data_IF_844546844346
#
_entry.id   IF_844546844346
#
_cell.length_a   1.000
_cell.length_b   1.000
_cell.length_c   1.000
_cell.angle_alpha   90.00
_cell.angle_beta   90.00
_cell.angle_gamma   90.00
#
_symmetry.space_group_name_H-M   'P 1'
#
loop_
_entity.id
_entity.type
_entity.pdbx_description
1 polymer ?
#
# COMPACT_ATOMS: atom_id res chain seq x y z
N UNK A 1 10.08 13.33 14.88
CA UNK A 1 9.32 12.80 15.09
C UNK A 1 8.04 12.50 14.44
N UNK A 2 7.87 11.81 13.22
CA UNK A 2 6.68 11.62 12.40
C UNK A 2 5.29 11.21 13.43
N UNK A 3 4.84 12.13 13.43
CA UNK A 3 3.38 12.17 14.33
C UNK A 3 2.32 11.16 13.36
N UNK A 4 2.70 10.60 12.44
CA UNK A 4 1.38 9.34 12.25
C UNK A 4 0.95 8.77 12.84
N UNK A 5 -0.73 8.37 13.35
CA UNK A 5 -1.34 7.62 14.50
C UNK A 5 -0.89 6.45 14.28
N UNK A 6 -0.85 5.22 15.15
CA UNK A 6 -0.86 4.11 15.26
C UNK A 6 -1.54 3.29 13.81
N UNK A 7 -1.31 2.21 13.37
CA UNK A 7 -2.23 1.11 12.47
C UNK A 7 -3.38 1.08 13.15
N UNK A 8 -3.09 0.52 14.41
CA UNK A 8 -4.56 0.44 15.29
C UNK A 8 -5.72 1.53 15.01
N UNK A 9 -5.68 2.78 15.23
CA UNK A 9 -6.22 3.89 15.32
C UNK A 9 -7.01 4.37 14.21
N UNK A 10 -6.07 3.99 12.87
CA UNK A 10 -6.38 4.62 11.38
C UNK A 10 -7.56 3.38 11.31
N UNK A 11 -6.93 1.52 11.48
CA UNK A 11 -7.60 0.78 10.95
C UNK A 11 -9.30 1.16 11.82
N UNK A 12 -9.31 1.48 13.33
CA UNK A 12 -10.81 1.69 14.05
C UNK A 12 -11.42 2.98 13.07
N UNK A 13 -10.74 4.09 12.57
CA UNK A 13 -11.15 5.10 11.95
C UNK A 13 -11.83 4.68 10.60
N UNK A 14 -10.83 3.73 9.84
CA UNK A 14 -12.22 3.14 8.83
C UNK A 14 -12.51 2.01 8.85
N UNK A 15 -13.23 1.51 9.66
CA UNK A 15 -13.92 0.51 10.32
C UNK A 15 -15.00 1.27 10.60
N UNK A 16 -14.85 2.32 11.12
CA UNK A 16 -16.19 3.49 11.48
C UNK A 16 -16.38 4.41 10.37
N UNK A 17 -15.74 4.15 9.56
CA UNK A 17 -16.23 5.01 8.18
C UNK A 17 -16.87 4.32 7.34
N UNK A 18 -16.60 2.69 7.29
CA UNK A 18 -17.34 1.67 6.73
C UNK A 18 -18.75 1.41 7.17
N UNK A 19 -18.86 1.82 8.47
CA UNK A 19 -19.73 1.59 8.85
C UNK A 19 -20.66 2.25 8.98
N UNK A 20 -20.58 3.80 9.00
CA UNK A 20 -21.24 5.24 9.02
C UNK A 20 -22.27 4.99 7.40
N UNK A 21 -20.51 4.86 6.75
CA UNK A 21 -21.24 5.24 5.30
C UNK A 21 -22.32 4.09 4.28
N UNK A 22 -22.62 2.79 5.45
CA UNK A 22 -23.39 1.61 4.59
C UNK A 22 -24.62 2.31 5.12
N UNK A 23 -24.85 3.09 6.03
CA UNK A 23 -26.19 3.71 6.98
C UNK A 23 -26.71 4.75 5.73
N UNK A 24 -25.50 5.57 5.04
CA UNK A 24 -26.10 7.05 4.59
C UNK A 24 -24.68 7.35 4.05
N UNK A 25 -25.02 7.87 2.55
CA UNK A 25 -23.76 8.66 1.95
C UNK A 25 -22.84 10.00 2.42
N UNK A 26 -21.96 9.35 3.52
CA UNK A 26 -21.71 10.46 4.21
C UNK A 26 -20.20 11.13 3.50
N UNK A 27 -19.54 10.19 2.68
CA UNK A 27 -17.94 10.96 2.98
C UNK A 27 -17.67 12.15 1.90
N UNK A 28 -17.38 13.75 2.39
CA UNK A 28 -17.53 14.41 1.67
C UNK A 28 -15.91 14.50 0.54
N UNK A 29 -16.09 15.33 -0.35
CA UNK A 29 -14.86 15.29 -1.04
C UNK A 29 -13.50 15.51 -0.22
N UNK A 30 -13.82 16.33 0.56
CA UNK A 30 -12.48 16.64 1.35
C UNK A 30 -11.93 15.70 2.18
N UNK A 31 -12.69 14.59 2.50
CA UNK A 31 -12.46 13.97 3.21
C UNK A 31 -12.12 12.35 2.23
N UNK A 32 -12.59 12.36 1.15
CA UNK A 32 -12.10 11.40 -0.12
C UNK A 32 -10.82 11.51 -0.40
N UNK A 33 -10.33 13.22 -0.28
CA UNK A 33 -9.06 13.21 -0.65
C UNK A 33 -8.26 13.15 0.51
N UNK A 34 -8.47 13.76 1.88
CA UNK A 34 -7.66 13.09 2.99
C UNK A 34 -7.24 11.75 3.03
N UNK A 35 -8.37 10.84 2.62
CA UNK A 35 -7.93 9.16 2.58
C UNK A 35 -7.25 9.01 1.35
N UNK A 36 -7.02 9.39 0.13
CA UNK A 36 -6.02 9.08 -0.61
C UNK A 36 -4.60 9.32 -0.41
N UNK A 37 -4.51 10.43 0.28
CA UNK A 37 -3.27 10.95 1.30
C UNK A 37 -2.60 9.75 2.38
N UNK A 38 -4.26 8.87 3.22
CA UNK A 38 -3.51 8.82 4.14
C UNK A 38 -3.26 7.04 3.96
N UNK A 39 -4.31 7.08 3.03
CA UNK A 39 -3.92 5.56 2.58
C UNK A 39 -2.78 5.08 1.92
N UNK A 40 -2.22 5.49 1.25
CA UNK A 40 -1.01 4.69 0.93
C UNK A 40 0.25 4.70 1.77
N UNK A 41 0.48 5.87 2.88
CA UNK A 41 1.71 5.23 4.00
C UNK A 41 0.99 4.35 4.90
N UNK A 42 -0.37 4.26 5.48
CA UNK A 42 -1.06 3.19 5.79
C UNK A 42 -0.89 1.86 5.83
N UNK A 43 -0.78 1.95 4.69
CA UNK A 43 -0.59 0.12 4.04
C UNK A 43 0.96 -0.30 4.09
N UNK A 44 1.56 0.74 3.43
CA UNK A 44 3.10 0.68 3.70
C UNK A 44 3.14 0.15 5.29
N UNK A 45 2.97 1.05 6.19
CA UNK A 45 3.26 1.31 7.17
C UNK A 45 2.56 -0.19 8.21
N UNK A 46 1.25 -1.09 7.25
CA UNK A 46 0.74 -2.67 7.67
C UNK A 46 1.70 -4.00 7.12
N UNK A 47 2.07 -3.55 5.86
CA UNK A 47 3.36 -4.26 4.98
C UNK A 47 4.28 -4.66 5.79
N UNK A 48 5.04 -3.18 6.32
CA UNK A 48 5.82 -3.37 7.05
C UNK A 48 5.34 -4.02 8.79
N UNK A 49 4.45 -4.32 9.75
CA UNK A 49 4.28 -4.55 10.76
C UNK A 49 3.73 -6.19 10.26
N UNK A 50 3.18 -6.68 8.70
CA UNK A 50 3.43 -8.04 8.55
C UNK A 50 4.76 -8.81 8.43
N UNK A 51 5.68 -7.62 7.49
CA UNK A 51 6.52 -8.30 7.15
C UNK A 51 8.02 -8.71 8.95
N UNK A 52 7.63 -7.71 9.95
CA UNK A 52 7.91 -7.95 10.95
C UNK A 52 7.44 -8.88 11.95
N UNK A 53 6.50 -9.03 11.98
CA UNK A 53 5.51 -9.83 12.44
C UNK A 53 5.61 -11.56 11.90
N UNK A 54 5.49 -11.77 10.73
CA UNK A 54 6.48 -12.80 9.95
C UNK A 54 7.75 -13.02 10.49
N UNK A 55 8.76 -12.53 10.84
CA UNK A 55 10.05 -12.24 11.14
C UNK A 55 10.63 -12.80 12.53
N UNK A 56 9.43 -12.89 13.48
CA UNK A 56 9.43 -13.02 14.57
C UNK A 56 8.70 -14.53 14.85
N UNK A 57 7.64 -15.05 13.81
CA UNK A 57 7.45 -16.01 14.41
C UNK A 57 8.21 -17.48 13.44
N UNK A 58 8.92 -17.87 14.52
CA UNK A 58 10.26 -18.95 13.45
C UNK A 58 9.12 -20.21 13.08
N UNK A 59 7.39 -20.39 13.48
CA UNK A 59 7.05 -21.28 12.97
C UNK A 59 5.57 -20.97 11.68
N UNK A 60 6.39 -21.43 10.96
CA UNK A 60 5.65 -21.72 9.27
C UNK A 60 4.12 -21.50 10.23
N UNK A 61 3.23 -20.68 9.35
CA UNK A 61 1.91 -21.20 8.86
C UNK A 61 1.13 -20.04 9.68
N UNK A 62 1.10 -19.09 10.61
CA UNK A 62 0.38 -18.26 11.48
C UNK A 62 0.25 -17.06 10.48
N UNK A 63 -0.63 -17.16 10.02
CA UNK A 63 -1.45 -15.82 9.03
C UNK A 63 -0.63 -14.36 10.02
N UNK A 64 -0.14 -13.75 9.09
CA UNK A 64 0.53 -12.66 10.75
C UNK A 64 -1.15 -11.92 11.26
N UNK A 65 -1.21 -11.75 12.23
CA UNK A 65 -2.01 -10.89 13.07
C UNK A 65 -2.30 -9.31 12.51
N UNK A 66 -1.29 -9.12 11.88
CA UNK A 66 -1.11 -7.84 10.95
C UNK A 66 -1.94 -7.63 9.67
N UNK A 67 -2.17 -8.25 9.29
CA UNK A 67 -3.04 -8.90 8.12
C UNK A 67 -4.57 -8.20 8.11
N UNK A 68 -4.94 -8.62 9.70
CA UNK A 68 -6.61 -8.01 9.51
C UNK A 68 -6.64 -6.44 9.40
N UNK A 69 -5.07 -5.69 9.05
CA UNK A 69 -5.69 -4.28 9.12
C UNK A 69 -5.47 -3.68 7.70
N UNK A 70 -5.51 -4.45 6.82
CA UNK A 70 -5.98 -4.43 5.09
C UNK A 70 -7.38 -4.85 4.84
N UNK A 71 -8.18 -5.38 5.88
CA UNK A 71 -9.11 -5.59 5.50
C UNK A 71 -10.15 -4.07 5.51
N UNK A 72 -10.39 -3.52 5.83
CA UNK A 72 -10.90 -2.19 5.86
C UNK A 72 -10.64 -1.19 4.66
N UNK A 73 -9.75 -1.47 4.19
CA UNK A 73 -8.96 -1.05 2.93
C UNK A 73 -9.76 -1.48 1.90
N UNK A 74 -9.67 -2.75 1.60
CA UNK A 74 -10.22 -3.90 1.06
C UNK A 74 -11.64 -3.79 0.36
N UNK A 75 -12.33 -3.26 1.76
CA UNK A 75 -13.83 -3.04 2.16
C UNK A 75 -14.32 -1.88 1.25
N UNK A 76 -13.05 -0.32 1.26
CA UNK A 76 -13.06 1.01 0.97
C UNK A 76 -12.83 0.57 -0.81
N UNK A 77 -12.19 -0.44 -1.28
CA UNK A 77 -11.74 -0.29 -2.53
C UNK A 77 -12.78 -1.04 -3.40
N UNK A 78 -13.08 -1.94 -3.14
CA UNK A 78 -14.41 -2.35 -3.35
C UNK A 78 -15.43 -1.77 -3.25
N UNK A 79 -15.95 -0.73 -2.62
CA UNK A 79 -16.91 0.17 -2.99
C UNK A 79 -16.48 1.45 -3.68
N UNK A 80 -15.11 1.53 -3.58
CA UNK A 80 -14.77 3.08 -3.95
C UNK A 80 -13.60 2.49 -5.21
N UNK A 81 -13.42 2.55 -6.03
CA UNK A 81 -12.64 2.35 -7.44
C UNK A 81 -11.87 3.43 -7.47
N UNK A 82 -12.71 4.81 -7.67
CA UNK A 82 -11.68 6.02 -7.45
C UNK A 82 -10.54 6.54 -6.38
N UNK A 83 -10.88 5.85 -5.71
CA UNK A 83 -9.97 5.95 -4.38
C UNK A 83 -9.30 5.03 -3.95
N UNK A 84 -9.52 4.03 -5.11
CA UNK A 84 -8.74 2.50 -5.25
C UNK A 84 -7.08 3.19 -6.30
N UNK A 85 -7.97 3.70 -7.11
CA UNK A 85 -7.21 4.27 -8.12
C UNK A 85 -6.34 5.72 -7.60
N UNK A 86 -6.77 6.45 -6.57
CA UNK A 86 -5.94 7.74 -6.40
C UNK A 86 -5.22 6.95 -5.71
N UNK A 87 -5.32 5.60 -4.48
CA UNK A 87 -3.88 5.29 -3.96
C UNK A 87 -3.04 4.97 -4.92
N UNK A 88 -3.14 3.86 -5.76
CA UNK A 88 -2.25 3.32 -6.90
C UNK A 88 -1.35 4.23 -7.73
N UNK A 89 -2.18 5.57 -7.57
CA UNK A 89 -1.39 6.54 -8.22
C UNK A 89 -0.50 7.12 -7.52
N UNK A 90 -0.77 7.45 -6.37
CA UNK A 90 0.19 7.86 -5.45
C UNK A 90 1.51 6.98 -4.59
N UNK A 91 1.26 5.91 -4.25
CA UNK A 91 1.88 4.96 -4.60
C UNK A 91 2.64 5.00 -5.68
N UNK A 92 2.58 5.22 -7.19
CA UNK A 92 3.36 4.87 -8.62
C UNK A 92 4.17 6.34 -8.47
N UNK A 93 3.58 7.33 -8.24
CA UNK A 93 4.24 8.75 -8.13
C UNK A 93 5.50 8.76 -6.77
N UNK A 94 5.17 7.76 -5.98
CA UNK A 94 6.33 7.89 -5.30
C UNK A 94 7.54 6.85 -4.90
N UNK A 95 7.28 6.10 -5.86
CA UNK A 95 8.27 4.83 -6.38
C UNK A 95 8.92 5.93 -7.70
N UNK A 96 8.02 6.59 -8.17
CA UNK A 96 9.00 7.20 -9.60
C UNK A 96 9.74 8.24 -9.22
N UNK A 97 8.97 9.35 -8.02
CA UNK A 97 10.11 10.52 -7.71
C UNK A 97 11.52 10.05 -6.88
N UNK A 98 11.32 8.44 -6.13
CA UNK A 98 12.37 8.05 -5.27
C UNK A 98 13.48 7.22 -6.48
N UNK A 99 12.72 7.02 -7.60
CA UNK A 99 14.07 6.89 -8.78
C UNK A 99 14.73 7.87 -9.16
N UNK A 100 14.43 9.01 -8.87
CA UNK A 100 15.04 10.28 -9.56
C UNK A 100 16.71 10.55 -8.62
N UNK A 101 17.58 10.16 -9.58
CA UNK A 101 18.92 10.32 -8.73
C UNK A 101 18.92 11.44 -8.06
N UNK A 102 18.93 11.94 -6.95
CA UNK A 102 18.91 12.94 -5.62
C UNK A 102 20.57 13.09 -6.14
N UNK A 103 20.80 14.80 -6.06
CA UNK A 103 21.85 15.01 -6.03
C UNK A 103 22.75 15.46 -4.90
N UNK A 104 22.12 15.15 -3.76
CA UNK A 104 22.71 15.30 -2.05
C UNK A 104 22.92 14.04 -1.65
N UNK A 105 24.46 14.07 -1.41
CA UNK A 105 25.02 13.68 0.08
C UNK A 105 24.94 13.19 0.95
N UNK A 106 23.82 12.26 0.74
CA UNK A 106 23.66 10.94 1.57
C UNK A 106 23.17 9.88 1.42
N UNK A 107 23.87 8.88 0.53
CA UNK A 107 23.52 8.23 -0.47
C UNK A 107 22.91 6.48 0.35
N UNK A 108 23.74 6.51 1.40
CA UNK A 108 23.31 5.12 2.00
C UNK A 108 22.43 5.06 3.12
N UNK A 109 21.84 6.25 3.88
CA UNK A 109 20.69 6.25 4.18
C UNK A 109 19.41 6.61 3.39
N UNK A 110 19.24 7.06 2.57
CA UNK A 110 18.15 7.52 1.64
C UNK A 110 18.29 6.12 0.85
N UNK A 111 18.85 5.22 0.34
CA UNK A 111 18.37 3.90 -0.75
C UNK A 111 18.01 3.11 0.09
N UNK A 112 18.62 2.85 1.08
CA UNK A 112 17.81 2.12 2.06
C UNK A 112 16.45 2.24 2.65
N UNK A 113 15.96 3.45 2.46
CA UNK A 113 14.90 4.17 2.34
C UNK A 113 13.54 3.45 1.54
N UNK A 114 14.66 3.87 0.31
CA UNK A 114 14.03 3.80 -0.76
C UNK A 114 13.88 2.29 -1.21
N UNK A 115 14.43 1.26 -0.96
CA UNK A 115 14.34 -0.60 -1.49
C UNK A 115 13.23 -0.60 -0.53
N UNK A 116 13.20 -0.28 0.84
CA UNK A 116 12.17 -0.79 1.83
C UNK A 116 10.74 -0.32 1.38
N UNK A 117 10.84 0.90 0.50
CA UNK A 117 9.47 1.32 0.43
C UNK A 117 8.71 0.46 -1.06
N UNK A 118 9.92 0.36 -1.79
CA UNK A 118 9.72 -0.41 -2.87
C UNK A 118 9.34 -2.12 -2.80
N UNK A 119 9.85 -2.44 -1.79
CA UNK A 119 10.09 -4.27 -1.23
C UNK A 119 8.26 -3.94 -0.59
N UNK A 120 8.13 -3.21 0.21
CA UNK A 120 6.65 -2.81 0.85
C UNK A 120 5.60 -2.57 -0.43
N UNK A 121 5.73 -1.67 -1.52
CA UNK A 121 4.98 -1.70 -2.52
C UNK A 121 4.60 -3.16 -3.26
N UNK A 122 5.76 -3.77 -3.67
CA UNK A 122 5.59 -5.28 -4.08
C UNK A 122 4.98 -5.92 -3.28
N UNK A 123 5.22 -5.95 -1.91
CA UNK A 123 4.36 -7.08 -1.37
C UNK A 123 3.36 -6.47 -1.46
N UNK A 124 2.59 -5.32 -0.66
CA UNK A 124 1.49 -5.01 -1.35
C UNK A 124 0.53 -5.53 -2.02
N UNK A 125 1.18 -5.26 -3.55
CA UNK A 125 0.85 -5.91 -4.49
C UNK A 125 0.49 -7.33 -4.76
N UNK A 126 1.27 -7.93 -4.24
CA UNK A 126 1.06 -9.34 -4.11
C UNK A 126 -0.15 -9.54 -3.21
N UNK A 127 0.13 -9.01 -2.11
CA UNK A 127 -1.46 -9.28 -0.72
C UNK A 127 -2.26 -9.16 -1.53
N UNK A 128 -2.89 -8.20 -2.28
CA UNK A 128 -4.14 -7.70 -3.15
C UNK A 128 -4.56 -8.84 -4.13
N UNK A 129 -3.02 -9.44 -4.72
CA UNK A 129 -3.66 -10.08 -5.82
C UNK A 129 -4.06 -11.91 -5.29
N UNK A 130 -3.83 -12.24 -4.56
CA UNK A 130 -3.92 -13.08 -3.20
C UNK A 130 -5.23 -13.28 -2.85
N UNK A 131 -5.89 -12.43 -2.47
CA UNK A 131 -7.58 -11.99 -2.38
C UNK A 131 -8.60 -11.81 -3.61
N UNK A 132 -9.14 -13.11 -3.88
CA UNK A 132 -10.17 -13.00 -5.32
C UNK A 132 -10.23 -11.99 -5.64
N UNK A 133 -10.90 -11.22 -4.68
CA UNK A 133 -12.17 -10.25 -4.90
C UNK A 133 -11.29 -8.92 -5.36
N UNK A 134 -10.41 -9.01 -4.44
CA UNK A 134 -9.34 -7.51 -4.77
C UNK A 134 -8.59 -7.85 -6.00
N UNK A 135 -8.36 -8.96 -6.06
CA UNK A 135 -7.20 -9.47 -7.50
C UNK A 135 -8.51 -8.84 -8.88
N UNK A 136 -9.70 -8.95 -8.86
CA UNK A 136 -10.59 -9.00 -9.84
C UNK A 136 -10.47 -7.36 -9.73
N UNK A 137 -10.58 -6.76 -8.72
CA UNK A 137 -10.62 -4.86 -8.55
C UNK A 137 -9.63 -4.37 -9.70
N UNK A 138 -8.19 -5.09 -8.81
CA UNK A 138 -6.79 -4.41 -9.58
C UNK A 138 -6.68 -4.62 -11.02
N UNK A 139 -7.07 -5.65 -11.54
CA UNK A 139 -7.36 -5.92 -12.52
C UNK A 139 -7.60 -5.38 -13.66
N UNK A 140 -8.84 -4.29 -13.42
CA UNK A 140 -9.00 -2.93 -13.78
C UNK A 140 -8.23 -1.65 -14.12
N UNK A 141 -7.27 -1.79 -13.24
CA UNK A 141 -6.20 -0.91 -13.60
C UNK A 141 -5.10 -0.86 -13.55
N UNK A 142 -4.96 -1.93 -14.54
CA UNK A 142 -3.91 -2.14 -15.29
C UNK A 142 -2.70 -1.11 -15.87
N UNK A 143 -2.99 0.18 -16.13
CA UNK A 143 -2.12 1.23 -16.65
C UNK A 143 -1.48 1.49 -15.68
N UNK A 144 -2.18 1.87 -14.10
CA UNK A 144 -1.53 1.86 -12.84
C UNK A 144 -0.85 1.34 -12.30
N UNK A 145 -0.93 -0.11 -12.42
CA UNK A 145 0.00 -1.70 -11.86
C UNK A 145 1.04 -1.05 -12.68
N UNK A 146 1.12 -1.24 -14.60
CA UNK A 146 2.14 -1.12 -15.24
C UNK A 146 2.79 0.35 -14.95
N UNK A 147 2.47 1.45 -14.76
CA UNK A 147 2.91 2.36 -14.02
C UNK A 147 3.47 2.65 -12.96
N UNK A 148 3.34 1.78 -11.97
CA UNK A 148 3.82 1.62 -10.51
C UNK A 148 5.11 0.39 -10.98
N UNK A 149 4.85 -0.37 -11.74
CA UNK A 149 6.19 -1.36 -12.34
C UNK A 149 7.08 -1.25 -12.92
N UNK A 150 6.83 0.11 -13.95
CA UNK A 150 7.90 1.09 -14.49
C UNK A 150 8.44 1.71 -14.05
N UNK A 151 8.07 2.03 -12.86
CA UNK A 151 8.87 3.11 -11.70
C UNK A 151 9.72 2.16 -11.15
N UNK A 152 9.50 0.65 -10.99
CA UNK A 152 10.20 -0.33 -10.00
C UNK A 152 11.68 -0.86 -11.31
N UNK A 153 11.04 -0.76 -12.19
CA UNK A 153 11.90 -1.13 -13.21
C UNK A 153 13.41 -0.77 -13.67
N UNK A 154 12.74 0.50 -13.37
CA UNK A 154 14.66 1.45 -13.87
C UNK A 154 15.83 1.00 -12.89
N UNK A 155 16.88 0.89 -13.57
CA UNK A 155 17.58 0.19 -12.72
C UNK A 155 18.89 -0.02 -11.74
N UNK A 156 18.47 -0.53 -10.59
CA UNK A 156 19.62 -1.36 -9.88
C UNK A 156 18.77 -2.41 -9.07
N UNK A 157 18.75 -3.66 -9.57
CA UNK A 157 19.43 -4.91 -8.82
C UNK A 157 18.40 -5.59 -7.98
N UNK A 158 17.32 -6.31 -8.40
CA UNK A 158 16.73 -7.59 -8.42
C UNK A 158 15.83 -8.37 -9.26
N UNK A 159 16.69 -9.65 -9.26
CA UNK A 159 15.84 -10.36 -10.54
C UNK A 159 14.54 -11.26 -10.12
N UNK A 160 13.67 -11.26 -9.42
CA UNK A 160 12.92 -11.86 -9.03
C UNK A 160 11.48 -11.90 -9.25
N UNK A 161 11.49 -10.61 -10.70
CA UNK A 161 9.86 -10.38 -10.48
C UNK A 161 9.34 -11.06 -11.83
N UNK A 162 9.74 -12.31 -12.67
CA UNK A 162 9.19 -12.39 -13.95
C UNK A 162 7.53 -13.84 -13.51
N UNK A 163 7.41 -13.61 -12.18
CA UNK A 163 5.73 -14.48 -12.11
C UNK A 163 4.31 -13.88 -11.53
N UNK A 164 4.15 -12.29 -12.57
CA UNK A 164 3.39 -11.88 -11.95
C UNK A 164 2.42 -11.32 -13.45
N UNK A 165 3.14 -12.42 -14.42
CA UNK A 165 2.18 -11.85 -15.35
C UNK A 165 1.53 -13.87 -16.11
#
# INVERSE_FOLDING_TARGET
MSQNPPPDNVCAMLRTLITLDSNTTIISQRAFISLGNILPRYLIDVVQCIVEDDKKTTVSISSSSCRYYLIPCFVLFDKSHELLNLVLNTLGSWITESSLPHVTGDHTHYATDISSMVDAVVFLLQLMHMDDKICQIISLFKAEIDYIMEGISIPEACPHLNLII
#
